data_IF_559314777168
#
_entry.id   IF_559314777168
#
_cell.length_a   1.000
_cell.length_b   1.000
_cell.length_c   1.000
_cell.angle_alpha   90.00
_cell.angle_beta   90.00
_cell.angle_gamma   90.00
#
_symmetry.space_group_name_H-M   'P 1'
#
loop_
_entity.id
_entity.type
_entity.pdbx_description
1 polymer ?
#
# COMPACT_ATOMS: atom_id res chain seq x y z
N UNK A 1 5.85 -13.49 -18.11
CA UNK A 1 6.56 -13.33 -16.70
C UNK A 1 6.47 -14.58 -15.51
N UNK A 2 7.21 -14.95 -14.28
CA UNK A 2 5.98 -15.82 -13.25
C UNK A 2 6.23 -15.04 -12.20
N UNK A 3 5.20 -14.82 -10.70
CA UNK A 3 5.12 -14.30 -10.21
C UNK A 3 4.86 -15.52 -8.67
N UNK A 4 5.70 -15.00 -7.81
CA UNK A 4 5.37 -16.16 -6.02
C UNK A 4 4.42 -15.06 -5.52
N UNK A 5 3.37 -15.63 -5.23
CA UNK A 5 2.81 -14.93 -4.27
C UNK A 5 2.79 -15.15 -2.69
N UNK A 6 2.85 -14.95 -1.85
CA UNK A 6 3.05 -14.37 -0.79
C UNK A 6 1.97 -13.88 0.34
N UNK A 7 1.20 -14.52 1.88
CA UNK A 7 0.36 -12.91 2.04
C UNK A 7 0.20 -13.84 3.15
N UNK A 8 -0.12 -12.90 4.85
CA UNK A 8 -0.34 -13.01 5.95
C UNK A 8 -2.01 -13.96 5.34
N UNK A 9 -2.23 -15.02 6.26
CA UNK A 9 -3.31 -15.91 6.21
C UNK A 9 -4.43 -15.61 6.72
N UNK A 10 -5.21 -14.11 6.26
CA UNK A 10 -6.48 -14.04 6.66
C UNK A 10 -7.29 -13.26 5.22
N UNK A 11 -8.67 -12.68 5.54
CA UNK A 11 -9.24 -12.27 4.30
C UNK A 11 -8.80 -11.20 3.54
N UNK A 12 -8.12 -10.31 3.61
CA UNK A 12 -7.42 -9.58 2.89
C UNK A 12 -6.15 -9.70 2.15
N UNK A 13 -4.99 -10.64 2.22
CA UNK A 13 -4.00 -11.29 1.56
C UNK A 13 -4.71 -12.17 0.39
N UNK A 14 -5.85 -12.73 1.20
CA UNK A 14 -6.28 -14.14 0.24
C UNK A 14 -7.03 -13.45 -1.13
N UNK A 15 -7.61 -12.53 -0.76
CA UNK A 15 -8.43 -11.48 -1.49
C UNK A 15 -7.68 -11.45 -2.51
N UNK A 16 -6.83 -10.02 -2.08
CA UNK A 16 -5.79 -9.85 -2.80
C UNK A 16 -4.96 -10.58 -4.16
N UNK A 17 -4.62 -11.70 -3.30
CA UNK A 17 -4.14 -12.59 -4.58
C UNK A 17 -4.81 -13.34 -5.28
N UNK A 18 -6.31 -13.88 -5.05
CA UNK A 18 -7.01 -14.13 -5.62
C UNK A 18 -7.24 -12.94 -7.38
N UNK A 19 -7.38 -11.90 -6.40
CA UNK A 19 -7.33 -10.78 -7.69
C UNK A 19 -5.91 -10.51 -8.68
N UNK A 20 -4.93 -10.45 -8.31
CA UNK A 20 -3.64 -10.56 -8.72
C UNK A 20 -3.65 -11.67 -9.64
N UNK A 21 -3.55 -12.74 -9.20
CA UNK A 21 -3.61 -14.09 -10.16
C UNK A 21 -4.25 -13.83 -11.30
N UNK A 22 -6.03 -13.53 -11.54
CA UNK A 22 -6.59 -13.16 -12.29
C UNK A 22 -6.35 -12.09 -13.22
N UNK A 23 -5.91 -11.22 -12.93
CA UNK A 23 -4.92 -10.22 -13.77
C UNK A 23 -3.81 -11.00 -14.58
N UNK A 24 -3.05 -11.60 -13.16
CA UNK A 24 -1.49 -11.98 -13.71
C UNK A 24 -2.15 -13.05 -15.11
N UNK A 25 -2.50 -13.79 -15.17
CA UNK A 25 -2.86 -15.20 -15.42
C UNK A 25 -3.73 -14.55 -17.25
N UNK A 26 -4.97 -13.71 -16.71
CA UNK A 26 -6.08 -13.50 -17.97
C UNK A 26 -5.56 -11.77 -18.59
N UNK A 27 -4.66 -11.23 -17.67
CA UNK A 27 -4.30 -9.89 -18.28
C UNK A 27 -3.00 -10.04 -18.96
N UNK A 28 -1.85 -10.15 -18.12
CA UNK A 28 -0.34 -10.32 -18.19
C UNK A 28 -0.06 -11.05 -18.87
N UNK A 29 -0.57 -12.27 -18.98
CA UNK A 29 -0.35 -13.14 -20.09
C UNK A 29 0.71 -14.20 -18.90
N UNK A 30 0.66 -14.06 -17.51
CA UNK A 30 1.67 -14.34 -16.87
C UNK A 30 1.48 -15.80 -16.48
N UNK A 31 2.13 -16.67 -15.29
CA UNK A 31 2.12 -17.63 -14.82
C UNK A 31 2.06 -17.16 -13.08
N UNK A 32 1.40 -18.04 -11.73
CA UNK A 32 1.87 -18.73 -10.87
C UNK A 32 3.19 -19.54 -10.65
N UNK A 33 3.71 -19.23 -9.75
CA UNK A 33 5.23 -20.28 -9.90
C UNK A 33 5.11 -20.60 -8.30
N UNK A 34 4.26 -20.29 -7.17
CA UNK A 34 3.99 -20.28 -6.07
C UNK A 34 2.94 -19.93 -5.58
N UNK A 35 2.19 -20.40 -4.25
CA UNK A 35 1.30 -19.08 -3.45
C UNK A 35 1.24 -19.81 -2.23
N UNK A 36 1.68 -19.05 -1.02
CA UNK A 36 2.00 -19.32 0.24
C UNK A 36 1.62 -18.18 1.36
N UNK A 37 0.51 -18.52 2.16
CA UNK A 37 0.02 -18.00 3.19
C UNK A 37 0.70 -18.18 4.93
N UNK A 38 1.15 -17.07 6.03
CA UNK A 38 1.25 -17.54 6.84
C UNK A 38 0.58 -16.96 8.26
N UNK A 39 0.11 -16.78 9.51
CA UNK A 39 -0.34 -16.88 10.32
C UNK A 39 0.19 -15.75 10.91
N UNK A 40 -0.74 -14.55 11.19
CA UNK A 40 -0.44 -13.27 11.52
C UNK A 40 0.78 -13.83 12.96
N UNK A 41 2.05 -12.90 12.87
CA UNK A 41 2.87 -13.19 13.75
C UNK A 41 3.56 -14.31 13.39
N UNK A 42 4.07 -14.67 12.29
CA UNK A 42 4.23 -15.84 11.84
C UNK A 42 6.43 -14.86 11.34
N UNK A 43 6.89 -16.05 11.95
CA UNK A 43 8.33 -15.29 11.95
C UNK A 43 9.66 -16.25 11.39
N UNK A 44 8.89 -17.48 11.05
CA UNK A 44 9.87 -18.61 10.14
C UNK A 44 10.05 -18.54 9.39
N UNK A 45 10.21 -17.75 8.16
CA UNK A 45 9.58 -17.88 6.44
C UNK A 45 11.42 -18.77 5.55
N UNK A 46 11.88 -19.26 6.26
CA UNK A 46 13.24 -19.95 5.33
C UNK A 46 12.66 -20.78 4.53
N UNK A 47 11.68 -21.55 4.77
CA UNK A 47 10.60 -22.89 3.83
C UNK A 47 10.50 -22.36 2.20
N UNK A 48 9.74 -21.27 2.73
CA UNK A 48 9.22 -20.16 1.47
C UNK A 48 10.34 -19.31 0.76
N UNK A 49 11.27 -19.06 1.52
CA UNK A 49 12.50 -18.36 0.96
C UNK A 49 12.96 -19.68 -0.02
N UNK A 50 13.48 -20.45 0.06
CA UNK A 50 14.06 -22.04 -0.03
C UNK A 50 13.16 -22.28 -1.46
N UNK A 51 12.15 -22.20 -1.27
CA UNK A 51 10.96 -21.97 -2.42
C UNK A 51 11.03 -21.28 -3.46
N UNK A 52 11.03 -20.55 -3.36
CA UNK A 52 11.68 -18.79 -3.95
C UNK A 52 12.66 -18.75 -4.72
N UNK A 53 13.74 -18.99 -4.10
CA UNK A 53 15.39 -19.40 -4.94
C UNK A 53 15.08 -20.82 -5.94
N UNK A 54 14.47 -21.50 -5.76
CA UNK A 54 14.33 -22.74 -6.78
C UNK A 54 13.31 -22.31 -7.71
N UNK A 55 12.09 -22.09 -7.15
CA UNK A 55 11.24 -21.45 -8.82
C UNK A 55 11.71 -20.20 -9.48
N UNK A 56 13.18 -19.39 -8.70
CA UNK A 56 13.36 -18.34 -9.46
C UNK A 56 12.15 -17.66 -10.43
N UNK A 57 11.01 -16.83 -9.53
CA UNK A 57 10.16 -16.22 -9.74
C UNK A 57 10.87 -14.86 -10.66
N UNK A 58 10.13 -14.33 -11.71
CA UNK A 58 10.42 -13.08 -12.09
C UNK A 58 10.14 -11.48 -11.06
N UNK A 59 8.88 -12.12 -10.52
CA UNK A 59 8.43 -11.06 -9.37
C UNK A 59 7.88 -12.04 -8.23
N UNK A 60 8.21 -11.38 -6.95
CA UNK A 60 7.47 -11.59 -6.18
C UNK A 60 6.45 -11.03 -5.58
N UNK A 61 5.50 -11.35 -5.38
CA UNK A 61 3.94 -10.34 -4.97
C UNK A 61 3.14 -10.61 -3.61
N UNK A 62 3.85 -9.49 -2.33
CA UNK A 62 3.87 -9.91 -1.25
C UNK A 62 2.71 -8.57 -0.53
N UNK A 63 2.13 -9.86 0.37
CA UNK A 63 1.33 -9.12 0.81
C UNK A 63 1.19 -9.34 2.93
N UNK A 64 2.15 -9.74 3.03
CA UNK A 64 2.61 -9.83 4.44
C UNK A 64 2.64 -8.84 5.44
N UNK A 65 1.88 -8.85 7.09
CA UNK A 65 1.92 -7.42 7.03
C UNK A 65 2.36 -7.69 8.26
N UNK A 66 2.31 -6.37 9.48
CA UNK A 66 2.52 -6.14 10.47
C UNK A 66 3.75 -6.91 11.08
N UNK A 67 3.92 -7.53 12.31
CA UNK A 67 5.49 -7.86 12.70
C UNK A 67 6.27 -8.62 11.86
N UNK A 68 5.03 -9.81 11.18
CA UNK A 68 5.62 -10.67 10.34
C UNK A 68 6.38 -10.13 9.21
N UNK A 69 6.24 -9.07 8.62
CA UNK A 69 7.01 -8.30 7.50
C UNK A 69 8.47 -8.15 8.27
N UNK A 70 9.13 -7.57 9.42
CA UNK A 70 10.44 -7.33 10.01
C UNK A 70 10.86 -8.66 9.74
N UNK A 71 10.50 -10.10 10.00
CA UNK A 71 10.54 -11.11 9.70
C UNK A 71 11.06 -11.66 8.49
N UNK A 72 10.44 -11.80 8.05
CA UNK A 72 10.04 -11.92 6.12
C UNK A 72 11.47 -11.29 5.49
N UNK A 73 11.41 -9.75 5.19
CA UNK A 73 12.14 -9.04 4.84
C UNK A 73 13.85 -9.41 5.47
N UNK A 74 14.01 -9.50 6.67
CA UNK A 74 15.56 -9.35 7.49
C UNK A 74 15.74 -10.92 6.88
N UNK A 75 14.88 -12.10 6.31
CA UNK A 75 15.00 -13.46 6.12
C UNK A 75 15.35 -13.48 4.60
N UNK A 76 14.67 -12.67 3.96
CA UNK A 76 15.11 -12.67 2.13
C UNK A 76 16.45 -12.24 2.25
N UNK A 77 16.94 -10.74 3.19
CA UNK A 77 18.18 -10.42 2.74
C UNK A 77 19.30 -11.21 3.45
N UNK A 78 18.92 -12.56 4.46
CA UNK A 78 20.18 -12.39 4.92
C UNK A 78 20.00 -14.29 4.21
N UNK A 79 19.19 -14.73 3.05
CA UNK A 79 19.21 -15.98 2.60
C UNK A 79 19.98 -15.45 1.29
N UNK A 80 20.34 -13.99 0.79
CA UNK A 80 20.71 -13.39 -0.34
C UNK A 80 20.15 -13.05 -1.01
N UNK A 81 18.26 -12.77 -1.09
CA UNK A 81 17.85 -12.20 -2.15
C UNK A 81 18.49 -10.64 -2.49
N UNK A 82 18.92 -10.60 -3.13
CA UNK A 82 19.37 -8.79 -3.06
C UNK A 82 17.89 -7.89 -4.02
N UNK A 83 17.34 -7.24 -3.56
CA UNK A 83 16.20 -6.82 -4.18
C UNK A 83 16.37 -5.51 -5.07
N UNK A 84 17.50 -4.70 -5.01
CA UNK A 84 17.64 -4.62 -6.30
C UNK A 84 17.94 -5.06 -7.78
N UNK A 85 18.01 -6.57 -7.35
CA UNK A 85 17.57 -7.62 -8.87
C UNK A 85 16.91 -8.18 -8.63
N UNK A 86 16.20 -8.71 -7.70
CA UNK A 86 14.87 -9.34 -7.83
C UNK A 86 14.08 -8.67 -7.63
N UNK A 87 12.86 -8.38 -8.42
CA UNK A 87 11.67 -7.63 -8.04
C UNK A 87 10.70 -7.92 -7.30
N UNK A 88 10.58 -7.51 -6.56
CA UNK A 88 9.48 -7.87 -5.53
C UNK A 88 8.77 -6.03 -5.61
N UNK A 89 7.53 -6.71 -5.12
CA UNK A 89 5.66 -5.87 -5.24
C UNK A 89 5.39 -5.78 -4.18
N UNK A 90 5.27 -4.66 -3.17
CA UNK A 90 4.28 -5.54 -2.05
C UNK A 90 3.21 -4.49 -1.88
N UNK A 91 2.21 -4.81 -1.58
CA UNK A 91 1.01 -3.61 -1.43
C UNK A 91 0.31 -3.52 0.24
N UNK A 92 1.46 -4.03 1.02
CA UNK A 92 1.20 -3.70 2.51
C UNK A 92 2.88 -3.32 3.76
N UNK A 93 3.27 -2.33 2.94
CA UNK A 93 4.97 -1.50 3.52
C UNK A 93 5.06 -0.57 2.94
N UNK A 94 4.77 0.64 3.86
CA UNK A 94 4.63 2.13 3.83
C UNK A 94 5.82 2.24 5.06
N UNK A 95 6.62 3.61 5.12
CA UNK A 95 7.65 3.91 5.60
C UNK A 95 7.21 3.30 7.10
N UNK A 96 6.27 3.60 7.96
CA UNK A 96 6.26 3.23 9.45
C UNK A 96 6.32 1.93 9.12
N UNK A 97 6.01 0.56 8.45
CA UNK A 97 6.12 -0.47 8.41
C UNK A 97 7.92 -0.98 8.16
N UNK A 98 8.87 0.31 7.25
CA UNK A 98 10.24 0.26 7.71
C UNK A 98 11.09 0.29 8.18
N UNK A 99 10.71 1.12 9.30
CA UNK A 99 11.46 1.85 10.76
C UNK A 99 11.50 0.47 11.61
N UNK A 100 9.91 -0.50 11.12
CA UNK A 100 10.80 -2.14 11.73
C UNK A 100 11.81 -3.17 11.08
N UNK A 101 11.59 -2.90 9.61
CA UNK A 101 11.78 -3.85 8.84
C UNK A 101 13.62 -3.31 8.94
N UNK A 102 13.98 -1.96 8.92
CA UNK A 102 15.12 -1.32 8.34
C UNK A 102 15.28 -1.34 6.89
N UNK A 103 15.81 -0.42 6.30
CA UNK A 103 15.43 0.11 5.31
C UNK A 103 16.51 -0.90 4.26
N UNK A 104 17.82 -1.20 5.11
CA UNK A 104 18.94 -1.76 4.34
C UNK A 104 18.08 -3.57 3.85
N UNK A 105 16.88 -3.75 4.15
CA UNK A 105 16.17 -5.23 4.49
C UNK A 105 15.40 -4.99 3.15
N UNK A 106 14.90 -4.11 2.81
CA UNK A 106 13.61 -3.61 1.79
C UNK A 106 14.31 -2.98 0.54
N UNK A 107 15.45 -2.26 1.06
CA UNK A 107 15.56 -1.27 -0.30
C UNK A 107 16.16 -1.93 -1.98
N UNK A 108 15.66 -1.03 -2.79
CA UNK A 108 15.10 -1.84 -4.38
C UNK A 108 14.03 -2.60 -4.07
N UNK A 109 12.85 -2.99 -3.30
CA UNK A 109 11.91 -3.47 -3.72
C UNK A 109 10.40 -1.93 -4.11
N UNK A 110 9.71 -2.80 -4.68
CA UNK A 110 8.48 -1.68 -5.37
C UNK A 110 7.29 -1.58 -4.18
N UNK A 111 7.05 -0.66 -3.82
CA UNK A 111 5.32 -0.48 -3.19
C UNK A 111 4.21 0.06 -3.86
N UNK A 112 2.99 -0.77 -3.74
CA UNK A 112 2.13 0.39 -5.05
C UNK A 112 1.34 0.47 -3.57
N UNK A 113 0.61 2.43 -3.43
CA UNK A 113 0.24 2.84 -2.75
C UNK A 113 -0.91 4.13 -2.90
N UNK A 114 -1.59 4.93 -2.03
CA UNK A 114 -2.31 5.45 -3.12
C UNK A 114 -1.26 7.19 -2.04
N UNK A 115 0.00 6.95 -1.06
CA UNK A 115 0.47 8.20 -0.70
C UNK A 115 1.75 7.42 -0.60
N UNK A 116 2.79 8.58 -0.34
CA UNK A 116 4.21 8.16 0.60
C UNK A 116 4.33 9.91 1.01
N UNK A 117 5.50 9.56 1.71
CA UNK A 117 5.49 10.49 2.47
C UNK A 117 6.61 11.57 2.08
N UNK A 118 7.54 10.72 1.08
CA UNK A 118 8.08 11.90 0.12
C UNK A 118 7.56 12.32 -1.00
N UNK A 119 6.48 12.24 -0.75
CA UNK A 119 5.77 13.40 -2.12
C UNK A 119 6.22 15.36 -2.39
N UNK A 120 6.47 15.45 -3.35
CA UNK A 120 6.71 16.51 -3.53
C UNK A 120 5.72 17.74 -3.63
N UNK A 121 4.63 17.65 -3.47
CA UNK A 121 3.98 18.93 -2.83
C UNK A 121 3.52 19.71 -2.06
N UNK A 122 3.18 20.61 -1.97
CA UNK A 122 2.94 22.08 -1.04
C UNK A 122 1.76 21.21 0.51
N UNK A 123 1.01 20.54 0.03
CA UNK A 123 -0.30 20.14 1.22
C UNK A 123 0.95 19.41 2.07
N UNK A 124 1.18 18.29 1.28
CA UNK A 124 2.29 17.25 2.13
C UNK A 124 3.30 18.00 3.15
N UNK A 125 4.24 18.65 2.60
CA UNK A 125 5.27 19.50 3.45
C UNK A 125 4.81 20.27 4.41
N UNK A 126 3.91 20.83 4.45
CA UNK A 126 2.94 21.14 5.83
C UNK A 126 2.40 20.13 6.70
N UNK A 127 1.78 19.08 6.21
CA UNK A 127 1.54 18.18 6.64
C UNK A 127 2.70 17.29 7.56
N UNK A 128 3.77 16.99 6.79
CA UNK A 128 4.92 16.10 7.43
C UNK A 128 5.46 17.15 8.03
N UNK A 129 5.58 18.51 8.14
CA UNK A 129 6.43 18.98 9.24
C UNK A 129 5.60 19.25 10.53
N UNK A 130 4.04 19.32 10.33
CA UNK A 130 3.47 19.38 11.40
C UNK A 130 3.01 18.28 12.21
N UNK A 131 3.06 17.24 11.47
CA UNK A 131 3.12 15.47 11.90
C UNK A 131 4.40 15.83 12.80
N UNK A 132 5.46 15.81 12.89
CA UNK A 132 7.14 15.79 12.91
C UNK A 132 7.21 16.43 13.98
N UNK A 133 6.66 17.52 14.54
CA UNK A 133 6.34 18.52 15.67
C UNK A 133 5.73 18.00 16.19
N UNK A 134 4.82 17.30 16.23
CA UNK A 134 3.68 17.02 16.98
C UNK A 134 4.58 15.61 17.68
N UNK A 135 4.96 15.09 16.60
CA UNK A 135 5.58 13.35 17.33
C UNK A 135 6.93 12.95 17.24
N UNK A 136 7.84 13.89 16.84
CA UNK A 136 8.96 13.57 16.70
C UNK A 136 9.35 13.64 15.43
N UNK A 137 10.93 14.33 15.74
CA UNK A 137 11.54 14.53 14.10
C UNK A 137 11.82 13.14 13.43
N UNK A 138 12.24 11.95 13.78
CA UNK A 138 12.03 10.59 13.20
C UNK A 138 10.64 9.96 13.00
N UNK A 139 10.03 10.18 13.60
CA UNK A 139 8.73 9.80 13.04
C UNK A 139 8.47 9.48 11.83
N UNK A 140 7.95 8.72 10.62
CA UNK A 140 7.42 8.38 9.56
C UNK A 140 5.52 8.23 9.35
N UNK A 141 5.36 8.56 8.22
CA UNK A 141 3.95 8.70 7.84
C UNK A 141 3.93 7.42 6.62
N UNK A 142 2.74 6.43 6.85
CA UNK A 142 2.87 5.62 5.88
C UNK A 142 1.46 6.03 4.92
N UNK A 143 0.92 4.94 4.21
CA UNK A 143 -0.13 5.32 3.70
C UNK A 143 -1.57 5.40 4.52
N UNK A 144 -1.62 4.63 5.42
CA UNK A 144 -2.66 4.50 6.14
C UNK A 144 -2.71 5.42 7.39
N UNK A 145 -1.25 5.52 7.95
CA UNK A 145 -1.35 7.40 8.94
C UNK A 145 -2.03 7.93 8.07
N UNK A 146 -1.56 8.58 6.92
CA UNK A 146 -2.08 9.20 5.96
C UNK A 146 -3.61 9.30 6.04
N UNK A 147 -3.92 8.00 5.46
CA UNK A 147 -5.86 7.76 5.07
C UNK A 147 -6.28 7.90 6.54
N UNK A 148 -5.73 8.01 7.79
CA UNK A 148 -6.95 8.14 8.83
C UNK A 148 -6.30 9.66 8.92
N UNK A 149 -5.34 10.21 8.93
CA UNK A 149 -5.83 12.31 8.89
C UNK A 149 -6.55 12.92 8.13
N UNK A 150 -6.61 12.03 6.91
CA UNK A 150 -7.51 12.36 5.73
C UNK A 150 -9.36 12.36 6.37
N UNK A 151 -9.76 11.03 6.39
CA UNK A 151 -10.86 10.87 7.16
C UNK A 151 -11.79 11.72 7.86
N UNK A 152 -11.23 12.64 9.08
CA UNK A 152 -12.23 13.37 9.90
C UNK A 152 -12.37 14.97 8.54
N UNK A 153 -11.35 15.18 7.58
CA UNK A 153 -11.28 16.14 7.07
C UNK A 153 -12.52 16.18 5.68
N UNK A 154 -12.60 14.89 5.26
CA UNK A 154 -13.68 14.48 4.42
C UNK A 154 -14.97 14.38 5.47
N UNK A 155 -15.14 13.91 6.39
CA UNK A 155 -16.23 13.77 7.35
C UNK A 155 -16.70 15.10 7.76
N UNK A 156 -15.92 16.00 7.56
CA UNK A 156 -16.10 17.84 8.27
C UNK A 156 -16.54 18.28 7.01
N UNK A 157 -15.73 18.47 5.80
CA UNK A 157 -16.87 18.41 4.65
C UNK A 157 -18.14 18.29 4.31
N UNK A 158 -18.37 17.04 4.59
CA UNK A 158 -19.69 16.44 4.40
C UNK A 158 -20.45 16.87 5.21
N UNK A 159 -20.21 17.14 6.20
CA UNK A 159 -21.28 17.91 7.75
C UNK A 159 -21.61 19.14 7.22
N UNK A 160 -20.13 19.92 6.77
CA UNK A 160 -20.60 21.28 5.56
C UNK A 160 -22.28 21.20 4.93
N UNK A 161 -21.30 20.32 3.75
CA UNK A 161 -22.28 20.17 3.24
C UNK A 161 -23.78 20.02 3.21
N UNK A 162 -24.26 18.66 4.15
CA UNK A 162 -25.20 18.29 4.63
C UNK A 162 -25.85 19.52 5.57
N UNK A 163 -24.92 20.38 6.17
CA UNK A 163 -25.85 21.39 7.19
C UNK A 163 -26.28 20.64 8.12
N UNK A 164 -25.70 19.64 8.44
CA UNK A 164 -26.15 18.37 9.63
C UNK A 164 -25.14 17.60 10.53
N UNK A 165 -25.66 17.44 11.58
CA UNK A 165 -24.73 16.39 11.73
C UNK A 165 -25.52 14.92 12.38
N UNK A 166 -26.66 14.70 11.41
CA UNK A 166 -27.49 13.45 11.04
C UNK A 166 -26.60 12.32 10.64
N UNK A 167 -26.66 11.50 10.24
CA UNK A 167 -25.75 10.28 9.47
C UNK A 167 -26.17 9.73 8.68
N UNK A 168 -27.53 10.27 8.59
CA UNK A 168 -28.26 9.49 6.68
C UNK A 168 -28.34 10.66 6.25
N UNK A 169 -28.16 11.78 6.60
CA UNK A 169 -27.97 13.41 5.80
C UNK A 169 -26.54 13.71 5.22
N UNK A 170 -25.54 13.06 6.32
CA UNK A 170 -24.10 13.16 5.78
C UNK A 170 -23.83 12.24 4.78
N UNK A 171 -24.21 11.09 5.07
CA UNK A 171 -24.24 9.76 4.05
C UNK A 171 -25.19 10.14 2.93
N UNK A 172 -26.16 10.80 2.78
CA UNK A 172 -26.59 11.18 1.44
C UNK A 172 -26.07 12.66 0.97
N UNK A 173 -25.24 12.83 1.73
CA UNK A 173 -24.37 14.22 1.15
C UNK A 173 -23.19 13.94 0.86
N UNK A 174 -22.49 12.80 0.70
CA UNK A 174 -20.99 12.78 0.49
C UNK A 174 -20.89 12.44 -0.93
N UNK A 175 -21.18 12.05 -1.63
CA UNK A 175 -21.14 11.50 -3.40
C UNK A 175 -20.85 13.37 -3.32
N UNK A 176 -19.47 13.42 -4.24
CA UNK A 176 -18.85 14.62 -5.25
C UNK A 176 -18.28 15.35 -4.08
N UNK A 177 -18.46 15.17 -3.11
CA UNK A 177 -17.41 15.74 -1.87
C UNK A 177 -15.85 15.71 -2.16
N UNK A 178 -14.56 17.04 -2.32
CA UNK A 178 -13.90 17.28 -2.87
C UNK A 178 -13.12 17.98 -1.79
N UNK A 179 -11.89 17.57 -2.00
CA UNK A 179 -11.16 17.71 -0.89
C UNK A 179 -9.77 18.02 -1.53
N UNK A 180 -9.55 19.81 -1.58
CA UNK A 180 -7.71 19.23 -2.70
C UNK A 180 -7.15 19.72 -1.70
N UNK A 181 -7.09 19.81 -0.37
CA UNK A 181 -5.98 20.04 0.80
C UNK A 181 -5.26 19.10 1.25
N UNK A 182 -6.00 17.79 0.50
CA UNK A 182 -5.12 16.26 1.14
C UNK A 182 -3.51 16.61 1.10
N UNK A 183 -2.84 15.95 1.49
CA UNK A 183 -1.45 15.26 1.62
C UNK A 183 -0.87 14.35 0.50
N UNK A 184 -1.73 13.80 -0.21
CA UNK A 184 -1.69 13.08 -1.35
C UNK A 184 -2.45 13.77 -2.21
N UNK A 185 -2.54 14.78 -2.14
CA UNK A 185 -3.07 15.69 -3.34
C UNK A 185 -4.77 15.71 -3.32
N UNK A 186 -5.42 16.46 -4.55
CA UNK A 186 -6.89 16.41 -4.81
C UNK A 186 -7.23 14.83 -4.87
N UNK A 187 -9.00 15.44 -4.10
CA UNK A 187 -9.84 13.36 -3.56
C UNK A 187 -10.86 14.23 -3.65
N UNK A 188 -11.78 12.95 -4.17
CA UNK A 188 -13.17 13.20 -4.17
C UNK A 188 -13.41 11.60 -3.94
N UNK A 189 -14.86 11.82 -3.33
CA UNK A 189 -15.88 11.33 -2.76
C UNK A 189 -16.64 10.55 -3.62
N UNK A 190 -16.72 9.27 -4.25
CA UNK A 190 -17.43 8.61 -5.20
C UNK A 190 -18.87 8.36 -4.66
N UNK A 191 -20.04 7.83 -5.63
CA UNK A 191 -20.89 7.59 -5.09
C UNK A 191 -21.03 6.09 -4.52
N UNK A 192 -20.74 5.51 -4.41
CA UNK A 192 -20.08 4.39 -3.55
C UNK A 192 -19.44 4.52 -2.25
N UNK A 193 -19.35 5.65 -2.00
CA UNK A 193 -18.56 6.24 -0.31
C UNK A 193 -17.19 5.97 -0.93
N UNK A 194 -16.63 5.26 -2.24
CA UNK A 194 -15.12 5.12 -1.85
C UNK A 194 -14.30 6.46 -2.65
N UNK A 195 -13.06 6.61 -2.48
CA UNK A 195 -12.48 7.68 -2.84
C UNK A 195 -11.73 7.35 -4.41
N UNK A 196 -12.23 8.38 -5.15
CA UNK A 196 -11.41 8.92 -6.13
C UNK A 196 -9.97 9.47 -5.79
N UNK A 197 -8.83 8.55 -6.02
CA UNK A 197 -7.27 8.66 -5.49
C UNK A 197 -6.10 8.33 -6.44
N UNK A 198 -5.38 8.76 -6.54
CA UNK A 198 -4.08 8.73 -7.25
C UNK A 198 -3.54 7.09 -6.59
N UNK A 199 -3.02 6.22 -7.97
CA UNK A 199 -1.98 5.33 -7.65
C UNK A 199 -0.61 5.78 -7.84
N UNK A 200 0.11 5.00 -7.01
CA UNK A 200 1.46 5.66 -6.72
C UNK A 200 2.20 4.45 -6.76
N UNK A 201 3.73 4.24 -7.42
CA UNK A 201 4.51 3.06 -7.40
C UNK A 201 5.47 3.75 -6.60
N UNK A 202 6.50 3.04 -5.59
CA UNK A 202 7.26 3.88 -5.02
C UNK A 202 8.32 2.77 -5.11
N UNK A 203 9.82 2.90 -5.01
CA UNK A 203 10.84 2.26 -5.03
C UNK A 203 11.43 2.26 -3.60
N UNK A 204 11.81 1.75 -2.95
CA UNK A 204 12.06 1.33 -1.00
C UNK A 204 13.78 2.24 -1.24
N UNK A 205 14.19 3.17 -0.45
CA UNK A 205 15.67 3.86 -0.05
C UNK A 205 16.01 3.00 1.11
N UNK A 206 17.25 2.95 0.88
CA UNK A 206 17.82 2.79 2.26
C UNK A 206 17.86 3.21 3.32
N UNK A 207 17.37 4.66 3.55
CA UNK A 207 16.76 5.68 4.14
C UNK A 207 15.36 5.07 4.92
N UNK A 208 14.78 4.26 4.26
CA UNK A 208 13.27 4.22 4.60
C UNK A 208 12.40 4.78 4.27
N UNK A 209 12.43 5.93 3.37
CA UNK A 209 11.85 6.35 2.17
C UNK A 209 11.26 5.48 0.98
N UNK A 210 10.58 6.31 0.28
CA UNK A 210 10.37 5.73 -0.90
C UNK A 210 10.78 6.72 -2.01
N UNK A 211 11.45 6.80 -3.08
CA UNK A 211 11.32 7.02 -4.81
C UNK A 211 10.10 7.47 -5.53
N UNK A 212 9.40 7.71 -5.55
CA UNK A 212 8.42 8.03 -6.68
C UNK A 212 8.82 7.57 -7.91
N UNK A 213 8.16 6.55 -8.60
CA UNK A 213 8.32 5.97 -9.88
C UNK A 213 7.40 6.53 -10.92
N UNK A 214 6.21 6.04 -10.65
CA UNK A 214 4.67 6.03 -11.47
C UNK A 214 3.83 6.97 -10.39
N UNK A 215 3.46 7.35 -10.77
CA UNK A 215 1.93 7.90 -10.45
C UNK A 215 0.30 8.29 -12.04
N UNK A 216 -0.51 7.91 -11.53
CA UNK A 216 -1.74 8.14 -12.44
C UNK A 216 -1.43 9.52 -13.28
N UNK A 217 -1.99 9.78 -13.81
CA UNK A 217 -2.22 11.07 -14.33
C UNK A 217 -3.27 11.70 -13.93
N UNK A 218 -4.25 10.80 -13.65
CA UNK A 218 -5.63 11.30 -13.27
C UNK A 218 -5.97 10.44 -12.14
N UNK A 219 -7.23 10.89 -11.44
CA UNK A 219 -7.47 9.83 -10.17
C UNK A 219 -8.25 8.53 -10.30
N UNK A 220 -7.88 7.74 -10.14
CA UNK A 220 -8.53 6.11 -10.32
C UNK A 220 -9.74 6.12 -9.58
N UNK A 221 -10.82 5.38 -10.55
CA UNK A 221 -12.03 5.56 -10.29
C UNK A 221 -12.48 4.29 -9.17
N UNK A 222 -13.33 4.34 -7.83
CA UNK A 222 -13.22 3.29 -7.21
C UNK A 222 -14.32 2.23 -7.47
N UNK A 223 -13.36 1.39 -7.89
CA UNK A 223 -14.18 -0.02 -8.52
C UNK A 223 -13.96 -1.10 -7.39
N UNK A 224 -14.97 -1.51 -6.41
CA UNK A 224 -14.49 -2.32 -5.33
C UNK A 224 -15.54 -3.47 -5.57
N UNK A 225 -16.10 -3.37 -6.34
CA UNK A 225 -16.52 -4.79 -6.99
C UNK A 225 -16.37 -5.10 -8.71
N UNK A 226 -15.09 -4.96 -9.13
CA UNK A 226 -15.27 -5.57 -10.51
C UNK A 226 -15.71 -6.15 -11.42
N UNK A 227 -16.51 -6.05 -12.40
CA UNK A 227 -16.72 -7.03 -13.41
C UNK A 227 -16.14 -8.39 -13.77
N UNK A 228 -16.59 -9.40 -13.16
CA UNK A 228 -15.66 -10.65 -13.48
C UNK A 228 -14.21 -10.80 -12.58
N UNK A 229 -14.60 -10.40 -11.04
CA UNK A 229 -13.89 -10.79 -9.94
C UNK A 229 -14.54 -11.08 -8.86
N UNK A 230 -16.08 -11.29 -9.07
CA UNK A 230 -16.63 -11.78 -7.81
C UNK A 230 -15.91 -13.61 -7.81
#
# INVERSE_FOLDING_TARGET
KSFYLIGSDYIWPRTSMKIARKHIEGKLGGKVSGEEYFPLGHTQFNSVINKIKLTKPDVIYAAVVGGSNVAFYKQLKAAGIDLSKQTMLTISVTEDEIDGIGGENIAGAYACMKYFQSLDNPNNKEFVAAFKKMWGEKTVIGDVTQAAYLGPWLWKLTVEKAGSFDVDKIAAASKDVEFKGAPEGYVRIHENHHLWSKTRVGRAKLDGQFELIYETADLVEPDPFPKGYQ
#
